data_IF_862898824166
#
_entry.id   IF_862898824166
#
_cell.length_a   1.000
_cell.length_b   1.000
_cell.length_c   1.000
_cell.angle_alpha   90.00
_cell.angle_beta   90.00
_cell.angle_gamma   90.00
#
_symmetry.space_group_name_H-M   'P 1'
#
loop_
_entity.id
_entity.type
_entity.pdbx_description
1 polymer ?
#
# COMPACT_ATOMS: atom_id res chain seq x y z
N UNK A 1 -1.93 6.57 12.80
CA UNK A 1 -2.60 5.49 12.25
C UNK A 1 -2.62 5.78 10.76
N UNK A 2 -1.43 4.67 10.12
CA UNK A 2 -2.00 3.83 8.88
C UNK A 2 -2.26 2.74 8.86
N UNK A 3 -3.57 2.26 9.22
CA UNK A 3 -3.89 0.67 8.80
C UNK A 3 -4.21 0.26 7.55
N UNK A 4 -3.52 1.18 6.46
CA UNK A 4 -4.15 1.09 5.17
C UNK A 4 -2.98 -0.42 4.60
N UNK A 5 -2.09 -0.15 5.56
CA UNK A 5 -1.28 -2.07 5.04
C UNK A 5 -1.82 -3.62 5.65
N UNK A 6 -1.97 -3.15 6.72
CA UNK A 6 -2.55 -4.04 7.34
C UNK A 6 -3.94 -4.70 7.48
N UNK A 7 -5.23 -3.97 6.93
CA UNK A 7 -6.62 -4.20 6.76
C UNK A 7 -6.75 -4.14 5.75
N UNK A 8 -6.86 -2.99 5.12
CA UNK A 8 -7.61 -3.69 3.28
C UNK A 8 -6.50 -4.57 2.32
N UNK A 9 -5.20 -4.00 3.07
CA UNK A 9 -4.21 -5.46 2.13
C UNK A 9 -3.97 -6.49 2.94
N UNK A 10 -4.79 -6.67 4.43
CA UNK A 10 -5.25 -8.17 5.00
C UNK A 10 -6.31 -9.12 4.61
N UNK A 11 -7.60 -8.26 4.36
CA UNK A 11 -8.67 -8.62 4.77
C UNK A 11 -9.22 -8.92 2.96
N UNK A 12 -8.76 -8.39 2.09
CA UNK A 12 -8.85 -8.36 0.89
C UNK A 12 -7.77 -9.15 0.23
N UNK A 13 -6.56 -9.15 0.69
CA UNK A 13 -5.11 -10.28 0.07
C UNK A 13 -5.30 -11.44 1.15
N UNK A 14 -5.86 -11.50 2.23
CA UNK A 14 -5.61 -13.07 3.17
C UNK A 14 -7.06 -13.98 2.16
N UNK A 15 -8.35 -13.43 1.51
CA UNK A 15 -9.01 -14.40 0.62
C UNK A 15 -8.53 -14.69 -0.57
N UNK A 16 -7.59 -13.56 -0.93
CA UNK A 16 -7.05 -13.59 -2.71
C UNK A 16 -5.98 -14.09 -2.60
N UNK A 17 -4.66 -13.82 -1.48
CA UNK A 17 -3.48 -14.28 -1.54
C UNK A 17 -4.09 -15.67 -1.11
N UNK A 18 -4.51 -16.30 -0.06
CA UNK A 18 -4.54 -18.06 -0.14
C UNK A 18 -4.95 -18.54 -1.56
N UNK A 19 -5.06 -17.80 -2.40
CA UNK A 19 -4.82 -18.92 -3.45
C UNK A 19 -3.85 -18.33 -4.47
N UNK A 20 -3.13 -17.22 -4.46
CA UNK A 20 -2.15 -16.42 -5.45
C UNK A 20 -0.51 -16.43 -4.79
N UNK A 21 -0.67 -17.42 -3.66
CA UNK A 21 1.03 -17.50 -3.49
C UNK A 21 1.69 -18.65 -3.96
N UNK A 22 0.84 -19.31 -4.36
CA UNK A 22 1.60 -20.55 -4.58
C UNK A 22 2.65 -20.87 -5.65
N UNK A 23 3.13 -19.82 -6.78
CA UNK A 23 3.53 -19.55 -7.34
C UNK A 23 4.71 -18.89 -6.95
N UNK A 24 5.15 -18.49 -5.68
CA UNK A 24 5.67 -17.11 -5.37
C UNK A 24 6.63 -17.69 -3.80
N UNK A 25 7.23 -18.86 -3.70
CA UNK A 25 8.15 -19.19 -2.48
C UNK A 25 8.79 -20.42 -3.68
N UNK A 26 9.56 -19.66 -4.24
CA UNK A 26 10.75 -20.31 -4.88
C UNK A 26 11.96 -19.76 -5.26
N UNK A 27 12.67 -19.12 -4.16
CA UNK A 27 13.84 -18.36 -3.85
C UNK A 27 15.02 -18.76 -2.73
N UNK A 28 16.14 -19.41 -3.50
CA UNK A 28 16.33 -20.34 -2.18
C UNK A 28 17.77 -19.21 -1.75
N UNK A 29 17.78 -19.71 0.15
CA UNK A 29 18.95 -19.26 0.50
C UNK A 29 19.62 -20.26 0.96
N UNK A 30 20.37 -20.85 -0.35
CA UNK A 30 21.19 -22.41 0.28
C UNK A 30 21.51 -22.39 1.70
N UNK A 31 21.17 -23.74 2.33
CA UNK A 31 22.08 -23.91 3.49
C UNK A 31 23.29 -24.84 3.27
N UNK A 32 24.54 -24.37 2.87
CA UNK A 32 25.23 -25.16 2.49
C UNK A 32 26.33 -25.80 4.02
N UNK A 33 26.59 -27.42 4.32
CA UNK A 33 27.11 -27.92 4.81
C UNK A 33 28.49 -27.26 5.79
N UNK A 34 28.77 -26.59 6.72
CA UNK A 34 29.75 -26.29 6.92
C UNK A 34 30.61 -27.24 8.11
N UNK A 35 31.37 -28.24 7.23
CA UNK A 35 32.54 -28.94 7.76
C UNK A 35 33.60 -27.85 8.42
N UNK A 36 34.39 -28.24 9.46
CA UNK A 36 35.50 -27.81 9.71
C UNK A 36 36.67 -27.41 8.96
N UNK A 37 37.17 -26.28 9.54
CA UNK A 37 38.40 -25.95 8.87
C UNK A 37 39.05 -24.18 9.08
N UNK A 38 39.91 -24.01 10.17
CA UNK A 38 41.07 -22.94 10.25
C UNK A 38 40.97 -21.76 9.73
N UNK A 39 41.28 -20.61 10.73
CA UNK A 39 41.96 -19.50 10.14
C UNK A 39 41.80 -18.69 9.62
N UNK A 40 41.36 -17.16 11.05
CA UNK A 40 42.56 -16.23 11.00
C UNK A 40 42.66 -15.00 9.72
N UNK A 41 41.68 -14.01 10.49
CA UNK A 41 42.18 -12.53 9.99
C UNK A 41 41.15 -11.27 8.75
N UNK A 42 41.19 -10.70 9.58
CA UNK A 42 41.22 -9.30 8.68
C UNK A 42 39.44 -8.53 8.63
N UNK A 43 39.55 -7.41 9.03
CA UNK A 43 37.78 -7.30 9.36
C UNK A 43 37.40 -6.12 8.29
N UNK A 44 36.30 -5.94 8.37
CA UNK A 44 34.88 -4.95 8.35
C UNK A 44 35.27 -4.29 6.74
N UNK A 45 34.33 -4.46 6.14
CA UNK A 45 33.83 -3.27 4.89
C UNK A 45 32.92 -3.76 4.12
N UNK A 46 31.48 -3.30 4.16
CA UNK A 46 30.79 -2.68 3.30
C UNK A 46 30.58 -3.53 2.33
N UNK A 47 29.03 -3.75 1.81
CA UNK A 47 28.64 -4.12 0.67
C UNK A 47 27.27 -3.82 0.67
N UNK A 48 26.77 -3.31 1.13
CA UNK A 48 25.42 -2.45 0.95
C UNK A 48 25.21 -2.47 -0.51
N UNK A 49 24.57 -3.56 -1.23
CA UNK A 49 24.28 -3.17 -2.70
C UNK A 49 23.23 -2.67 -2.93
N UNK A 50 23.26 -1.19 -3.08
CA UNK A 50 22.42 -0.15 -3.56
C UNK A 50 21.03 -0.65 -4.07
N UNK A 51 20.15 -1.01 -4.09
CA UNK A 51 19.01 -1.10 -4.77
C UNK A 51 18.26 0.04 -5.00
N UNK A 52 18.68 0.71 -6.21
CA UNK A 52 18.09 2.21 -6.12
C UNK A 52 16.66 2.44 -6.53
N UNK A 53 15.59 2.57 -5.28
CA UNK A 53 14.62 2.91 -5.11
C UNK A 53 14.92 4.75 -5.64
N UNK A 54 13.49 5.10 -6.50
CA UNK A 54 13.33 6.29 -6.93
C UNK A 54 12.77 7.66 -5.66
N UNK A 55 12.36 6.50 -4.19
CA UNK A 55 11.60 7.83 -3.17
C UNK A 55 13.35 7.33 -2.66
N UNK A 56 13.65 9.11 -1.82
CA UNK A 56 14.73 9.67 -0.99
C UNK A 56 14.75 8.24 0.44
N UNK A 57 15.54 8.37 1.13
CA UNK A 57 15.74 7.00 2.09
C UNK A 57 15.17 7.93 2.95
N UNK A 58 15.16 8.26 4.25
CA UNK A 58 14.64 9.27 5.30
C UNK A 58 16.14 9.90 5.91
N UNK A 59 17.35 9.18 5.93
CA UNK A 59 18.70 10.46 6.15
C UNK A 59 18.41 11.27 5.12
N UNK A 60 17.92 11.45 4.01
CA UNK A 60 18.19 12.34 3.04
C UNK A 60 17.22 13.54 2.87
N UNK A 61 16.32 13.65 3.91
CA UNK A 61 15.33 14.69 4.71
C UNK A 61 16.17 15.51 6.07
N UNK A 62 16.75 16.59 5.07
CA UNK A 62 17.51 17.81 6.51
C UNK A 62 16.60 18.65 6.50
N UNK A 63 15.84 18.55 7.82
CA UNK A 63 15.19 20.07 8.03
C UNK A 63 16.45 21.22 8.42
N UNK A 64 15.95 22.21 7.60
CA UNK A 64 17.43 23.17 7.85
C UNK A 64 16.47 24.86 8.63
N UNK A 65 15.24 24.56 8.99
CA UNK A 65 14.44 25.43 9.42
C UNK A 65 14.06 26.61 8.57
N UNK A 66 12.91 27.38 9.33
CA UNK A 66 12.51 28.97 8.07
C UNK A 66 13.85 30.08 7.98
N UNK A 67 15.03 29.46 8.55
CA UNK A 67 16.11 30.80 8.58
C UNK A 67 17.43 30.05 7.31
N UNK A 68 17.76 31.41 6.99
CA UNK A 68 18.75 31.33 6.00
C UNK A 68 20.21 30.96 6.92
N UNK A 69 20.66 29.90 6.17
CA UNK A 69 22.01 29.93 6.78
C UNK A 69 23.08 30.74 7.20
N UNK A 70 23.29 30.86 7.79
CA UNK A 70 24.58 31.90 8.73
C UNK A 70 25.17 30.74 9.26
N UNK A 71 26.08 30.74 8.74
CA UNK A 71 26.96 29.74 9.94
C UNK A 71 27.59 30.27 10.87
N UNK A 72 27.45 29.83 12.01
CA UNK A 72 27.36 30.09 13.43
C UNK A 72 26.39 28.95 14.16
N UNK A 73 26.83 28.77 14.90
CA UNK A 73 26.25 27.77 15.72
C UNK A 73 25.12 28.53 16.90
N UNK A 74 24.07 28.69 16.56
CA UNK A 74 22.64 29.06 17.44
C UNK A 74 21.68 28.27 16.80
N UNK A 75 20.95 28.04 18.03
CA UNK A 75 19.86 27.15 18.59
C UNK A 75 18.50 27.65 17.57
N UNK A 76 18.72 27.66 16.41
CA UNK A 76 17.71 28.19 15.55
C UNK A 76 16.59 26.72 15.66
N UNK A 77 15.05 27.68 16.14
CA UNK A 77 13.69 27.02 16.32
C UNK A 77 13.38 26.79 14.76
N UNK A 78 13.46 24.91 14.63
CA UNK A 78 13.09 23.75 13.70
C UNK A 78 12.25 24.53 12.77
N UNK A 79 11.09 25.40 13.33
CA UNK A 79 9.99 25.70 12.35
C UNK A 79 9.45 26.64 12.85
N UNK A 80 8.53 27.35 11.97
CA UNK A 80 7.66 28.41 12.70
C UNK A 80 6.28 28.23 12.61
N UNK A 81 5.82 28.32 14.18
CA UNK A 81 4.74 27.93 14.44
C UNK A 81 3.21 28.11 13.47
N UNK A 82 2.26 27.10 13.18
CA UNK A 82 1.21 27.68 12.26
C UNK A 82 -0.03 28.02 13.20
N UNK A 83 -0.43 29.69 13.44
CA UNK A 83 -1.40 30.50 14.40
C UNK A 83 -2.63 29.41 13.89
N UNK A 84 -3.24 28.87 13.13
CA UNK A 84 -4.50 28.39 12.92
C UNK A 84 -4.25 27.45 11.65
N UNK A 85 -5.28 26.27 11.61
CA UNK A 85 -5.55 25.60 10.50
C UNK A 85 -5.50 25.80 9.03
N UNK A 86 -6.48 27.15 8.99
CA UNK A 86 -6.01 27.82 7.31
C UNK A 86 -4.85 28.23 7.34
N UNK A 87 -3.81 28.43 8.08
CA UNK A 87 -2.52 28.70 7.56
C UNK A 87 -1.81 27.55 7.36
N UNK A 88 -2.37 26.18 7.44
CA UNK A 88 -1.63 25.23 6.84
C UNK A 88 -1.86 24.35 5.32
N UNK A 89 -1.09 23.97 4.66
CA UNK A 89 -0.93 23.56 3.34
C UNK A 89 -1.06 22.41 3.11
N UNK A 90 -1.31 21.34 4.34
CA UNK A 90 -1.72 20.08 4.33
C UNK A 90 -3.24 20.12 4.36
N UNK A 91 -3.48 20.75 5.85
CA UNK A 91 -4.53 20.96 6.05
C UNK A 91 -5.97 21.40 4.57
N UNK A 92 -5.24 22.19 3.57
CA UNK A 92 -5.94 22.91 2.26
C UNK A 92 -5.91 21.60 1.71
N UNK A 93 -5.37 21.12 1.50
CA UNK A 93 -4.79 20.24 0.44
C UNK A 93 -5.79 19.08 0.64
N UNK A 94 -5.76 18.36 2.28
CA UNK A 94 -7.02 17.70 2.84
C UNK A 94 -8.19 17.75 2.31
N UNK A 95 -8.32 18.61 2.80
CA UNK A 95 -9.98 19.54 2.71
C UNK A 95 -10.12 20.06 1.12
N UNK A 96 -9.58 20.20 -0.05
CA UNK A 96 -9.71 19.75 -1.10
C UNK A 96 -9.90 19.00 -1.43
N UNK A 97 -9.22 17.62 -0.86
CA UNK A 97 -9.72 16.09 -1.45
C UNK A 97 -11.09 15.81 -1.26
N UNK A 98 -10.89 16.31 0.52
CA UNK A 98 -13.22 16.20 0.81
C UNK A 98 -13.88 16.82 0.09
N UNK A 99 -13.67 17.82 -0.23
CA UNK A 99 -14.40 19.12 -1.56
C UNK A 99 -14.40 17.85 -2.70
N UNK A 100 -13.78 17.09 -3.51
CA UNK A 100 -13.68 16.65 -4.49
C UNK A 100 -13.99 15.29 -4.37
N UNK A 101 -14.88 14.81 -3.44
CA UNK A 101 -15.42 13.21 -3.27
C UNK A 101 -16.09 13.36 -4.37
N UNK A 102 -16.87 14.28 -4.81
CA UNK A 102 -18.11 14.10 -5.89
C UNK A 102 -17.66 13.62 -7.23
N UNK A 103 -16.38 14.48 -7.53
CA UNK A 103 -15.75 14.63 -8.88
C UNK A 103 -14.29 13.72 -9.20
N UNK A 104 -13.75 13.33 -8.09
CA UNK A 104 -12.92 12.52 -8.20
C UNK A 104 -11.92 13.06 -7.66
N UNK A 105 -10.63 11.57 -6.83
CA UNK A 105 -9.40 11.86 -6.91
C UNK A 105 -8.11 10.72 -7.91
N UNK A 106 -7.67 11.38 -8.36
CA UNK A 106 -6.35 10.57 -9.23
C UNK A 106 -4.82 10.88 -8.31
N UNK A 107 -4.61 9.58 -8.10
CA UNK A 107 -2.89 9.86 -7.40
C UNK A 107 -2.44 8.56 -7.49
N UNK A 108 -0.91 8.90 -8.35
CA UNK A 108 0.08 8.43 -8.43
C UNK A 108 1.08 8.31 -7.32
N UNK A 109 1.44 7.43 -7.04
CA UNK A 109 2.61 7.39 -5.99
C UNK A 109 2.91 6.55 -5.39
N UNK A 110 4.51 6.46 -5.21
CA UNK A 110 5.53 5.30 -4.35
C UNK A 110 5.47 5.32 -2.72
N UNK A 111 5.37 4.48 -2.06
CA UNK A 111 5.18 4.38 -0.25
C UNK A 111 6.20 3.44 -0.60
N UNK A 112 7.38 4.08 0.46
CA UNK A 112 8.41 2.37 0.94
C UNK A 112 8.72 2.63 2.18
N UNK A 113 9.12 1.56 2.60
CA UNK A 113 9.27 1.49 4.10
C UNK A 113 10.72 1.29 4.42
N UNK A 114 10.94 1.55 5.58
CA UNK A 114 12.31 1.58 6.26
C UNK A 114 12.09 1.04 7.42
N UNK A 115 13.36 0.15 8.42
CA UNK A 115 13.30 -0.05 9.60
C UNK A 115 14.34 0.88 10.28
N UNK A 116 14.56 0.74 12.06
CA UNK A 116 15.03 1.69 12.74
C UNK A 116 15.81 2.56 12.63
N UNK A 117 17.01 1.62 11.49
CA UNK A 117 18.41 2.10 10.92
C UNK A 117 17.96 2.49 9.40
N UNK A 118 17.17 2.87 9.16
CA UNK A 118 16.61 3.48 8.15
C UNK A 118 17.20 3.01 6.70
N UNK A 119 17.31 1.12 7.06
CA UNK A 119 17.17 0.33 5.88
C UNK A 119 16.10 0.08 5.16
N UNK A 120 16.21 -0.28 4.08
CA UNK A 120 15.24 -0.38 3.13
C UNK A 120 14.01 -1.68 3.24
N UNK A 121 13.07 -1.97 3.49
CA UNK A 121 12.33 -2.72 4.07
C UNK A 121 11.31 -3.15 2.65
N UNK A 122 10.45 -2.53 2.22
CA UNK A 122 10.10 -2.51 0.85
C UNK A 122 9.46 -1.60 0.57
N UNK A 123 8.87 -1.74 -0.66
CA UNK A 123 8.07 -0.31 -1.26
C UNK A 123 7.23 -0.80 -2.39
N UNK A 124 6.14 0.06 -2.50
CA UNK A 124 5.08 -0.23 -3.24
C UNK A 124 4.66 0.80 -4.10
N UNK A 125 4.44 0.59 -5.46
CA UNK A 125 4.04 1.88 -6.22
C UNK A 125 2.16 1.90 -6.59
N UNK A 126 1.70 2.79 -6.25
CA UNK A 126 0.61 2.68 -6.34
C UNK A 126 -0.43 3.56 -7.40
N UNK A 127 -1.56 3.65 -7.98
CA UNK A 127 -2.67 4.59 -8.46
C UNK A 127 -3.67 3.89 -7.96
N UNK A 128 -4.22 5.19 -7.24
CA UNK A 128 -5.14 5.01 -6.74
C UNK A 128 -6.19 5.84 -7.57
N UNK A 129 -7.14 5.88 -7.43
CA UNK A 129 -8.68 6.31 -7.94
C UNK A 129 -9.70 6.73 -7.18
N UNK A 130 -10.21 7.50 -6.70
CA UNK A 130 -11.98 7.54 -5.94
C UNK A 130 -12.59 8.79 -6.09
N UNK A 131 -13.85 8.12 -5.78
CA UNK A 131 -15.21 8.95 -5.91
C UNK A 131 -15.78 8.97 -4.75
N UNK A 132 -17.21 9.04 -5.14
CA UNK A 132 -17.73 9.15 -3.92
C UNK A 132 -18.35 8.17 -3.73
N UNK A 133 -18.17 6.76 -4.54
CA UNK A 133 -18.53 5.62 -4.24
C UNK A 133 -18.00 4.28 -4.93
N UNK A 134 -16.88 4.87 -6.12
CA UNK A 134 -15.90 4.14 -6.46
C UNK A 134 -14.73 3.91 -5.85
N UNK A 135 -13.66 2.75 -5.92
CA UNK A 135 -12.31 3.52 -5.73
C UNK A 135 -11.49 2.07 -6.28
N UNK A 136 -10.68 2.65 -7.44
CA UNK A 136 -9.89 1.92 -8.17
C UNK A 136 -8.06 2.14 -7.19
N UNK A 137 -7.97 0.73 -7.02
CA UNK A 137 -6.42 1.06 -6.42
C UNK A 137 -5.69 -0.58 -7.02
N UNK A 138 -4.65 0.38 -7.72
CA UNK A 138 -3.51 -0.60 -8.62
C UNK A 138 -2.37 -0.46 -7.59
N UNK A 139 -1.50 -1.82 -7.79
CA UNK A 139 -0.54 -1.67 -6.58
C UNK A 139 0.37 -2.64 -7.13
N UNK A 140 1.88 -2.04 -7.10
CA UNK A 140 2.69 -3.26 -7.44
C UNK A 140 4.55 -3.22 -6.68
N UNK A 141 5.04 -3.94 -5.90
CA UNK A 141 6.08 -4.05 -5.45
C UNK A 141 7.08 -3.34 -6.34
N UNK A 142 7.96 -2.49 -5.80
CA UNK A 142 9.03 -1.77 -6.44
C UNK A 142 10.62 -2.61 -6.85
N UNK A 143 10.29 -3.93 -5.65
CA UNK A 143 11.45 -4.79 -6.62
C UNK A 143 11.01 -6.28 -6.74
N UNK A 144 9.57 -6.22 -7.22
CA UNK A 144 9.23 -7.76 -7.57
C UNK A 144 9.33 -7.48 -9.19
N UNK A 145 10.09 -9.17 -9.58
CA UNK A 145 10.13 -9.22 -10.67
C UNK A 145 8.43 -9.53 -11.33
N UNK A 146 7.78 -10.11 -10.86
CA UNK A 146 6.56 -10.29 -11.42
C UNK A 146 6.07 -8.91 -12.25
N UNK A 147 5.37 -8.99 -13.18
CA UNK A 147 4.92 -8.41 -13.86
C UNK A 147 3.23 -7.90 -13.91
N UNK A 148 2.74 -8.76 -12.35
CA UNK A 148 1.47 -8.33 -13.02
C UNK A 148 1.46 -7.50 -11.39
N UNK A 149 0.54 -6.30 -11.47
CA UNK A 149 0.21 -5.54 -10.34
C UNK A 149 -1.18 -6.07 -9.75
N UNK A 150 -1.09 -6.10 -8.81
CA UNK A 150 -2.69 -6.40 -7.88
C UNK A 150 -3.53 -5.05 -7.96
N UNK A 151 -4.75 -5.51 -8.57
CA UNK A 151 -5.95 -4.14 -8.99
C UNK A 151 -7.29 -4.95 -8.23
N UNK A 152 -7.33 -3.78 -7.27
CA UNK A 152 -8.32 -3.68 -6.31
C UNK A 152 -9.79 -2.42 -6.53
N UNK A 153 -10.53 -3.00 -6.81
CA UNK A 153 -11.82 -1.83 -7.02
C UNK A 153 -13.24 -2.57 -6.60
N UNK A 154 -13.69 -0.92 -5.61
CA UNK A 154 -14.47 -0.75 -4.31
C UNK A 154 -15.81 -0.89 -5.34
N UNK A 155 -16.86 -0.56 -4.90
CA UNK A 155 -18.03 -0.04 -5.21
C UNK A 155 -19.53 -0.61 -4.49
N UNK A 156 -20.19 -0.22 -4.80
CA UNK A 156 -21.66 -0.23 -4.24
C UNK A 156 -22.64 -0.44 -5.01
N UNK A 157 -23.15 -1.67 -5.11
CA UNK A 157 -23.77 -1.92 -6.20
C UNK A 157 -25.31 -2.37 -5.28
N UNK A 158 -26.37 -2.09 -5.43
CA UNK A 158 -27.88 -2.56 -4.67
C UNK A 158 -27.82 -2.48 -3.32
N UNK A 159 -27.11 -1.17 -2.90
CA UNK A 159 -27.14 -0.79 -1.17
C UNK A 159 -26.32 -1.90 -0.47
N UNK A 160 -24.94 -2.45 -1.24
CA UNK A 160 -24.21 -3.49 -0.50
C UNK A 160 -22.94 -3.52 -1.12
N UNK A 161 -21.90 -3.02 0.04
CA UNK A 161 -20.14 -2.45 -0.68
C UNK A 161 -19.71 -3.82 -1.19
N UNK A 162 -18.90 -4.01 -2.25
CA UNK A 162 -17.69 -4.78 -2.75
C UNK A 162 -16.70 -4.30 -3.50
N UNK A 163 -15.56 -5.53 -2.58
CA UNK A 163 -14.46 -4.94 -2.85
C UNK A 163 -14.10 -6.61 -3.59
N UNK A 164 -13.43 -6.01 -5.17
CA UNK A 164 -12.88 -6.54 -6.27
C UNK A 164 -11.63 -7.31 -6.75
N UNK A 165 -11.22 -7.90 -6.20
CA UNK A 165 -9.61 -7.86 -6.77
C UNK A 165 -9.85 -8.45 -8.31
N UNK A 166 -9.65 -7.75 -9.39
CA UNK A 166 -9.50 -7.83 -11.01
C UNK A 166 -7.96 -8.15 -11.20
N UNK A 167 -8.16 -10.05 -11.85
CA UNK A 167 -7.08 -10.62 -12.32
C UNK A 167 -7.05 -10.21 -13.69
N UNK A 168 -6.00 -8.64 -14.30
CA UNK A 168 -6.25 -8.32 -15.68
C UNK A 168 -6.12 -8.68 -16.56
N UNK A 169 -5.31 -9.79 -16.30
CA UNK A 169 -5.21 -11.08 -17.79
C UNK A 169 -5.84 -11.72 -17.74
N UNK A 170 -6.22 -12.65 -17.00
CA UNK A 170 -7.41 -13.48 -17.08
C UNK A 170 -8.91 -13.09 -17.54
N UNK A 171 -8.96 -11.88 -16.91
CA UNK A 171 -9.98 -10.94 -17.04
C UNK A 171 -11.47 -11.47 -16.19
N UNK A 172 -10.84 -11.81 -15.25
CA UNK A 172 -11.58 -12.57 -13.76
C UNK A 172 -11.81 -11.32 -12.73
N UNK A 173 -12.98 -11.20 -11.95
CA UNK A 173 -12.62 -10.63 -10.73
C UNK A 173 -13.84 -11.66 -9.91
N UNK A 174 -13.02 -11.69 -8.63
CA UNK A 174 -13.68 -11.93 -7.37
C UNK A 174 -14.03 -10.90 -6.43
N UNK A 175 -15.17 -10.80 -5.96
CA UNK A 175 -16.10 -10.04 -5.08
C UNK A 175 -16.48 -10.68 -4.35
N UNK A 176 -15.91 -9.95 -2.58
CA UNK A 176 -16.63 -9.88 -1.48
C UNK A 176 -17.16 -8.75 -0.76
N UNK A 177 -18.47 -9.47 -0.18
CA UNK A 177 -19.77 -8.29 0.22
C UNK A 177 -18.59 -8.10 1.82
N UNK A 178 -18.86 -6.60 2.13
CA UNK A 178 -18.76 -6.16 3.31
C UNK A 178 -17.72 -5.93 3.69
N UNK A 179 -16.35 -6.35 2.63
CA UNK A 179 -14.93 -5.97 2.85
C UNK A 179 -14.57 -4.49 3.32
N UNK A 180 -15.55 -3.64 2.98
CA UNK A 180 -15.48 -2.30 2.99
C UNK A 180 -16.44 -1.66 4.30
N UNK A 181 -17.14 -0.51 4.88
CA UNK A 181 -17.87 0.06 5.41
C UNK A 181 -18.34 1.67 4.99
N UNK A 182 -19.08 2.05 5.01
CA UNK A 182 -19.28 3.29 3.99
C UNK A 182 -18.72 4.54 4.65
N UNK A 183 -17.44 5.41 4.32
CA UNK A 183 -16.66 6.63 4.66
C UNK A 183 -15.36 5.99 5.10
N UNK A 184 -14.96 4.66 5.25
CA UNK A 184 -13.58 4.19 5.26
C UNK A 184 -12.60 4.45 4.33
N UNK A 185 -12.78 4.44 3.35
CA UNK A 185 -11.97 4.68 1.77
C UNK A 185 -11.28 5.98 1.84
N UNK A 186 -12.23 6.57 1.91
CA UNK A 186 -11.65 8.34 2.48
C UNK A 186 -10.79 8.79 3.47
N UNK A 187 -11.41 7.76 4.38
CA UNK A 187 -10.45 7.78 5.98
C UNK A 187 -9.25 7.05 5.81
N UNK A 188 -9.05 5.79 5.16
CA UNK A 188 -8.00 5.07 4.79
C UNK A 188 -6.59 5.40 4.41
N UNK A 189 -7.54 6.22 2.65
CA UNK A 189 -6.67 7.27 1.92
C UNK A 189 -5.66 7.90 2.33
N UNK A 190 -5.93 8.39 3.40
CA UNK A 190 -5.15 9.32 5.16
C UNK A 190 -4.85 10.53 5.06
N UNK A 191 -6.23 10.82 4.49
CA UNK A 191 -6.25 12.23 4.23
C UNK A 191 -7.52 12.59 5.58
N UNK A 192 -7.93 12.29 6.67
CA UNK A 192 -8.18 12.90 7.74
C UNK A 192 -7.96 14.38 7.83
N UNK A 193 -8.83 15.40 7.78
CA UNK A 193 -8.23 16.70 8.34
C UNK A 193 -8.88 16.98 9.57
N UNK A 194 -9.75 16.46 10.23
CA UNK A 194 -10.31 16.42 11.14
C UNK A 194 -9.53 15.63 13.00
N UNK A 195 -8.08 14.80 12.24
CA UNK A 195 -7.75 14.84 13.17
C UNK A 195 -6.35 15.54 13.37
N UNK A 196 -6.18 16.23 12.44
CA UNK A 196 -4.66 16.91 12.62
C UNK A 196 -4.68 17.85 13.70
N UNK A 197 -3.34 17.66 14.40
CA UNK A 197 -2.55 18.27 15.55
C UNK A 197 -3.23 19.70 15.74
N UNK A 198 -3.66 20.23 16.61
CA UNK A 198 -3.35 21.78 16.53
C UNK A 198 -2.11 22.65 16.84
N UNK A 199 -1.09 21.74 17.20
CA UNK A 199 0.54 22.38 16.62
C UNK A 199 0.97 21.54 15.73
N UNK A 200 1.19 22.79 14.86
CA UNK A 200 1.91 22.46 13.19
C UNK A 200 3.11 23.18 13.35
N UNK A 201 4.12 23.21 12.25
CA UNK A 201 5.21 24.30 12.18
C UNK A 201 5.58 24.39 10.41
N UNK A 202 5.54 25.56 9.46
CA UNK A 202 6.02 25.45 8.37
C UNK A 202 7.83 25.90 8.58
N UNK A 203 8.39 25.06 7.70
CA UNK A 203 9.83 24.82 8.20
C UNK A 203 10.32 24.62 6.83
N UNK A 204 11.76 24.33 6.45
CA UNK A 204 12.14 23.98 4.72
C UNK A 204 13.15 22.39 5.17
N UNK A 205 12.90 21.76 4.16
CA UNK A 205 13.39 20.33 4.34
C UNK A 205 14.26 20.42 2.70
N UNK A 206 15.28 20.11 3.06
CA UNK A 206 16.27 19.08 2.37
C UNK A 206 16.21 18.08 1.93
N UNK A 207 15.69 17.59 0.89
CA UNK A 207 14.95 15.97 0.40
C UNK A 207 16.73 15.77 -0.82
N UNK A 208 17.36 14.86 -0.70
CA UNK A 208 18.69 14.93 -1.26
C UNK A 208 19.31 15.94 -2.27
N UNK A 209 19.03 17.11 -0.78
CA UNK A 209 19.88 18.51 -0.80
C UNK A 209 18.93 19.22 -1.65
N UNK A 210 17.93 18.90 -2.20
CA UNK A 210 16.69 19.96 -3.02
C UNK A 210 15.94 20.74 -1.81
N UNK A 211 16.03 22.07 -1.33
CA UNK A 211 15.01 22.16 -0.37
C UNK A 211 13.49 22.49 -1.12
N UNK A 212 12.65 22.16 0.18
CA UNK A 212 11.02 22.22 0.08
C UNK A 212 10.71 23.39 1.00
N UNK A 213 9.58 23.73 0.69
CA UNK A 213 9.13 24.33 1.54
C UNK A 213 7.79 23.30 2.38
N UNK A 214 7.92 22.68 3.84
CA UNK A 214 7.18 21.76 3.75
C UNK A 214 6.94 22.56 5.43
N UNK A 215 5.81 21.05 5.85
CA UNK A 215 5.12 21.05 7.43
C UNK A 215 5.09 20.14 8.33
N UNK A 216 5.83 20.38 9.35
CA UNK A 216 5.64 19.03 10.32
C UNK A 216 4.82 19.18 11.30
N UNK A 217 4.77 17.86 12.02
CA UNK A 217 3.68 17.84 12.73
C UNK A 217 4.17 16.27 13.81
N UNK A 218 3.12 16.40 14.83
CA UNK A 218 3.47 14.75 15.68
C UNK A 218 1.72 15.15 15.85
N UNK A 219 1.74 13.96 15.88
CA UNK A 219 0.35 13.41 15.81
C UNK A 219 0.32 12.99 17.51
N UNK A 220 -0.88 12.70 17.72
CA UNK A 220 -1.62 12.45 19.33
C UNK A 220 -0.88 10.88 19.80
N UNK A 221 -0.55 10.17 18.97
CA UNK A 221 -0.18 9.35 19.32
C UNK A 221 2.00 8.89 18.81
N UNK A 222 2.10 10.17 18.92
CA UNK A 222 3.83 10.53 18.68
C UNK A 222 4.36 10.12 17.47
N UNK A 223 3.51 10.43 16.15
CA UNK A 223 4.15 9.85 14.86
C UNK A 223 4.54 11.01 14.40
N UNK A 224 5.87 11.51 14.30
CA UNK A 224 5.74 12.52 13.21
C UNK A 224 6.18 12.04 12.03
N UNK A 225 5.52 13.83 11.40
CA UNK A 225 5.08 13.56 10.40
C UNK A 225 6.34 14.96 9.60
N UNK A 226 6.37 15.10 8.15
CA UNK A 226 7.24 15.79 7.65
C UNK A 226 6.44 15.90 5.88
N UNK A 227 6.10 16.86 5.64
CA UNK A 227 4.99 16.88 4.22
C UNK A 227 6.14 18.22 3.52
N UNK A 228 6.60 17.83 2.68
CA UNK A 228 7.22 18.27 1.24
C UNK A 228 6.29 18.95 0.60
N UNK A 229 6.00 20.10 -0.13
CA UNK A 229 5.42 20.62 -0.77
C UNK A 229 6.00 20.76 -2.48
N UNK A 230 5.07 20.50 -3.14
CA UNK A 230 5.09 21.33 -4.44
C UNK A 230 4.41 22.18 -5.27
N UNK A 231 4.37 23.54 -5.18
CA UNK A 231 3.30 24.14 -5.56
C UNK A 231 2.49 24.15 -4.20
N UNK A 232 1.24 23.55 -4.62
CA UNK A 232 0.05 23.59 -3.25
C UNK A 232 -0.30 22.04 -3.19
N UNK A 233 0.79 21.24 -3.90
CA UNK A 233 0.22 19.64 -3.33
C UNK A 233 1.50 19.00 -2.77
N UNK A 234 1.49 18.06 -1.72
CA UNK A 234 2.41 17.05 -1.51
C UNK A 234 3.21 16.34 -2.56
N UNK A 235 4.12 16.67 -2.07
CA UNK A 235 5.61 15.77 -2.99
C UNK A 235 6.39 14.97 -2.07
N UNK A 236 6.76 14.85 -1.38
CA UNK A 236 7.18 14.70 -0.47
C UNK A 236 6.18 13.84 1.02
N UNK A 237 6.27 12.38 1.52
CA UNK A 237 5.96 12.79 3.12
C UNK A 237 6.54 11.61 3.60
N UNK A 238 7.04 12.15 4.68
CA UNK A 238 8.05 11.01 5.69
C UNK A 238 6.91 11.11 7.39
N UNK A 239 6.73 9.76 7.39
CA UNK A 239 6.16 9.38 9.19
C UNK A 239 7.24 8.47 9.65
N UNK A 240 7.45 8.82 10.92
CA UNK A 240 8.67 8.55 11.71
C UNK A 240 7.77 7.88 13.03
N UNK A 241 7.55 6.63 13.07
CA UNK A 241 6.73 6.14 14.69
C UNK A 241 8.24 6.29 15.18
N UNK A 242 7.58 6.40 17.12
CA UNK A 242 8.31 6.73 18.15
C UNK A 242 9.10 5.39 18.08
N UNK A 243 8.66 4.21 17.98
CA UNK A 243 9.27 2.93 17.86
C UNK A 243 8.89 1.90 16.42
N UNK A 244 10.29 0.51 16.28
CA UNK A 244 9.21 0.29 14.88
C UNK A 244 7.60 -0.57 14.96
N UNK A 245 7.55 -0.84 14.35
CA UNK A 245 5.54 -1.87 14.42
C UNK A 245 6.51 -3.20 14.19
N UNK A 246 5.71 -4.11 14.04
CA UNK A 246 5.58 -5.85 14.63
C UNK A 246 6.60 -6.59 13.47
N UNK A 247 6.34 -5.55 12.12
CA UNK A 247 7.19 -6.16 11.26
C UNK A 247 8.65 -5.28 10.87
N UNK A 248 8.73 -4.72 12.09
CA UNK A 248 10.18 -3.92 12.49
C UNK A 248 10.22 -2.43 11.50
N UNK A 249 9.22 -1.51 10.35
CA UNK A 249 8.97 -0.91 10.19
C UNK A 249 9.07 0.15 10.77
N UNK A 250 9.80 1.19 10.91
CA UNK A 250 9.48 2.92 11.73
C UNK A 250 9.74 3.85 11.18
N UNK A 251 9.53 3.72 9.78
CA UNK A 251 9.66 5.27 8.64
C UNK A 251 8.93 4.18 7.65
N UNK A 252 8.30 5.58 6.96
CA UNK A 252 7.15 5.58 5.61
C UNK A 252 7.55 6.92 4.69
N UNK A 253 8.23 6.16 3.77
CA UNK A 253 8.34 7.44 2.76
C UNK A 253 7.14 7.80 1.62
N UNK A 254 6.67 8.34 1.43
CA UNK A 254 5.86 8.51 0.43
C UNK A 254 6.57 9.61 -0.88
N UNK A 255 6.65 9.30 -2.03
CA UNK A 255 6.74 10.16 -3.31
C UNK A 255 5.54 10.22 -4.08
N UNK A 256 4.45 11.38 -4.30
CA UNK A 256 4.08 11.16 -5.09
C UNK A 256 3.95 12.04 -6.51
N UNK A 257 3.92 11.86 -7.52
CA UNK A 257 4.22 11.88 -8.81
C UNK A 257 3.20 12.53 -9.43
N UNK A 258 1.85 12.30 -9.44
CA UNK A 258 0.93 13.11 -10.01
C UNK A 258 -0.36 12.52 -8.71
N UNK A 259 -0.87 14.27 -9.25
CA UNK A 259 -2.45 14.00 -8.10
C UNK A 259 -3.43 14.88 -8.98
N UNK A 260 -4.67 14.60 -9.37
CA UNK A 260 -5.38 15.49 -9.95
C UNK A 260 -6.94 15.06 -8.92
N UNK A 261 -7.87 16.37 -9.24
CA UNK A 261 -8.93 16.04 -9.21
C UNK A 261 -10.18 15.67 -10.03
N UNK A 262 -9.84 14.56 -10.39
CA UNK A 262 -10.48 13.58 -11.46
C UNK A 262 -10.47 11.79 -10.70
N UNK A 263 -11.08 11.00 -11.45
CA UNK A 263 -10.89 9.56 -11.79
C UNK A 263 -10.19 9.27 -12.47
N UNK A 264 -9.58 10.12 -14.03
CA UNK A 264 -9.12 9.61 -15.33
C UNK A 264 -10.16 8.74 -15.86
N UNK A 265 -11.37 8.09 -15.15
CA UNK A 265 -11.85 6.93 -15.75
C UNK A 265 -11.77 5.22 -15.12
N UNK A 266 -11.09 6.05 -14.32
CA UNK A 266 -10.36 4.76 -13.68
C UNK A 266 -11.56 3.91 -12.11
N UNK A 267 -12.51 5.22 -11.61
CA UNK A 267 -13.91 4.62 -11.22
C UNK A 267 -14.72 3.99 -11.88
N UNK A 268 -14.68 3.62 -12.83
CA UNK A 268 -16.25 2.54 -13.67
C UNK A 268 -15.68 1.38 -13.50
N UNK A 269 -16.71 0.40 -13.26
CA UNK A 269 -17.02 -0.53 -12.76
C UNK A 269 -16.60 -1.53 -14.01
N UNK A 270 -15.58 -1.82 -14.75
CA UNK A 270 -15.33 -2.83 -15.70
C UNK A 270 -15.72 -3.87 -15.85
N UNK A 271 -17.48 -3.80 -15.48
CA UNK A 271 -18.11 -5.30 -15.37
C UNK A 271 -18.00 -5.86 -16.66
N UNK A 272 -18.21 -5.74 -17.79
CA UNK A 272 -18.57 -6.00 -19.58
C UNK A 272 -17.08 -6.97 -19.78
N UNK A 273 -16.10 -6.68 -19.08
CA UNK A 273 -14.96 -7.28 -19.62
C UNK A 273 -14.13 -7.98 -18.97
N UNK A 274 -15.09 -8.81 -17.59
CA UNK A 274 -14.62 -9.59 -16.48
C UNK A 274 -15.83 -10.48 -16.30
N UNK A 275 -15.12 -11.85 -16.24
CA UNK A 275 -15.85 -13.05 -15.56
C UNK A 275 -16.20 -12.51 -13.97
N UNK A 276 -16.72 -12.41 -13.86
CA UNK A 276 -17.30 -12.36 -12.05
C UNK A 276 -17.51 -13.48 -10.94
N UNK A 277 -16.83 -13.45 -10.02
CA UNK A 277 -17.20 -14.48 -9.11
C UNK A 277 -17.25 -13.69 -7.78
N UNK A 278 -18.30 -14.35 -6.81
CA UNK A 278 -18.59 -13.74 -5.38
C UNK A 278 -18.31 -14.42 -4.40
N UNK A 279 -17.52 -14.27 -3.90
CA UNK A 279 -16.65 -15.09 -2.69
C UNK A 279 -18.03 -15.53 -1.59
N UNK A 280 -18.39 -16.53 -1.32
CA UNK A 280 -19.58 -17.54 -0.37
C UNK A 280 -19.24 -18.05 1.11
N UNK A 281 -17.78 -18.51 1.04
CA UNK A 281 -17.48 -18.90 2.39
C UNK A 281 -16.06 -19.48 2.12
N UNK A 282 -15.30 -20.21 3.01
CA UNK A 282 -13.92 -20.39 3.41
C UNK A 282 -14.19 -21.51 5.10
N UNK A 283 -13.80 -22.21 4.55
CA UNK A 283 -12.95 -23.44 5.57
C UNK A 283 -12.04 -23.66 5.55
N UNK A 284 -10.85 -24.04 6.71
CA UNK A 284 -10.07 -24.65 6.81
C UNK A 284 -9.81 -25.73 8.12
N UNK A 285 -9.57 -26.91 7.50
CA UNK A 285 -9.51 -27.79 8.23
C UNK A 285 -7.91 -28.74 7.83
N UNK A 286 -7.32 -29.13 9.12
CA UNK A 286 -6.17 -30.29 8.80
C UNK A 286 -5.49 -30.16 7.39
N UNK A 287 -4.85 -28.45 7.43
CA UNK A 287 -3.92 -28.25 6.41
C UNK A 287 -4.05 -27.69 4.88
N UNK A 288 -5.97 -28.15 4.97
CA UNK A 288 -6.75 -27.78 3.39
C UNK A 288 -7.60 -26.64 4.04
N UNK A 289 -7.33 -25.68 3.25
CA UNK A 289 -8.34 -24.49 3.15
C UNK A 289 -9.76 -25.42 1.66
N UNK A 290 -10.79 -24.50 1.82
CA UNK A 290 -11.48 -24.87 1.23
C UNK A 290 -12.56 -23.48 1.34
N UNK A 291 -12.52 -23.16 -0.31
CA UNK A 291 -12.79 -21.65 -0.66
C UNK A 291 -14.35 -21.97 -1.68
N UNK A 292 -15.47 -21.25 -1.17
CA UNK A 292 -16.63 -21.31 -2.19
C UNK A 292 -16.98 -20.04 -2.94
N UNK A 293 -16.81 -20.13 -4.10
CA UNK A 293 -17.26 -18.97 -5.28
C UNK A 293 -18.65 -19.54 -5.98
N UNK A 294 -19.27 -18.23 -6.44
CA UNK A 294 -20.07 -18.29 -6.71
C UNK A 294 -20.06 -17.33 -8.14
N UNK A 295 -20.76 -17.62 -9.33
CA UNK A 295 -20.81 -16.71 -10.61
C UNK A 295 -21.66 -16.45 -10.73
N UNK A 296 -22.25 -15.66 -11.36
CA UNK A 296 -23.56 -14.37 -11.47
C UNK A 296 -24.63 -15.04 -11.57
N UNK A 297 -24.89 -16.87 -12.60
CA UNK A 297 -25.66 -17.69 -12.15
C UNK A 297 -26.07 -17.68 -10.92
N UNK A 298 -25.38 -17.87 -9.96
CA UNK A 298 -25.47 -18.48 -8.88
C UNK A 298 -24.82 -19.68 -8.67
N UNK A 299 -24.29 -20.46 -9.97
CA UNK A 299 -23.26 -21.48 -9.72
C UNK A 299 -22.14 -21.48 -8.74
N UNK A 300 -22.18 -22.57 -7.89
CA UNK A 300 -20.94 -22.77 -7.01
C UNK A 300 -19.85 -23.63 -7.75
N UNK A 301 -19.13 -23.13 -6.75
CA UNK A 301 -17.90 -23.92 -7.12
C UNK A 301 -17.26 -23.87 -6.04
N UNK A 302 -16.64 -25.04 -5.68
CA UNK A 302 -15.94 -25.62 -4.66
C UNK A 302 -14.36 -25.70 -5.06
N UNK A 303 -13.29 -24.73 -4.14
CA UNK A 303 -11.90 -24.91 -4.32
C UNK A 303 -11.38 -25.10 -3.15
N UNK A 304 -10.64 -26.37 -3.65
CA UNK A 304 -9.59 -27.05 -2.47
C UNK A 304 -8.02 -26.78 -2.65
N UNK A 305 -7.26 -25.93 -1.81
CA UNK A 305 -6.03 -26.17 -1.82
C UNK A 305 -5.89 -27.06 -0.50
N UNK A 306 -4.74 -27.82 -1.01
CA UNK A 306 -3.89 -28.49 0.39
C UNK A 306 -2.38 -28.09 0.46
N UNK A 307 -2.19 -27.59 1.83
CA UNK A 307 -0.78 -26.91 2.09
C UNK A 307 0.80 -27.68 1.81
N UNK A 308 1.11 -27.47 1.45
CA UNK A 308 2.60 -27.57 0.97
C UNK A 308 2.68 -28.67 -0.33
N UNK A 309 1.67 -28.89 -0.80
CA UNK A 309 0.89 -29.54 -1.79
C UNK A 309 1.44 -28.96 -3.36
N UNK A 310 2.51 -29.34 -4.05
CA UNK A 310 2.31 -28.23 -5.38
C UNK A 310 1.75 -28.76 -6.54
N UNK A 311 1.17 -27.30 -6.81
CA UNK A 311 -0.22 -27.84 -7.21
C UNK A 311 -1.40 -28.28 -6.61
N UNK A 312 -1.14 -28.34 -5.58
CA UNK A 312 -2.43 -28.83 -4.39
C UNK A 312 -3.60 -28.18 -4.40
N UNK A 313 -3.74 -27.37 -5.59
CA UNK A 313 -5.31 -26.46 -6.21
C UNK A 313 -6.35 -27.63 -6.71
N UNK A 314 -7.49 -27.73 -6.24
CA UNK A 314 -8.63 -28.93 -7.11
C UNK A 314 -10.17 -27.65 -7.31
N UNK A 315 -10.31 -27.39 -8.13
CA UNK A 315 -12.04 -26.96 -8.43
C UNK A 315 -13.34 -28.07 -8.89
N UNK A 316 -14.00 -28.63 -7.86
CA UNK A 316 -15.34 -29.00 -8.58
C UNK A 316 -15.76 -28.02 -8.76
N UNK A 317 -16.91 -28.36 -9.52
CA UNK A 317 -18.67 -27.75 -9.53
C UNK A 317 -19.81 -28.47 -8.88
N UNK A 318 -20.71 -27.65 -8.52
CA UNK A 318 -22.06 -27.91 -7.77
C UNK A 318 -22.46 -29.83 -7.93
N UNK A 319 -21.93 -30.29 -9.21
CA UNK A 319 -22.24 -31.64 -9.39
C UNK A 319 -21.23 -32.11 -8.70
N UNK A 320 -19.87 -31.73 -8.50
CA UNK A 320 -18.88 -32.44 -8.51
C UNK A 320 -17.79 -32.59 -9.54
N UNK A 321 -18.09 -31.95 -10.66
CA UNK A 321 -17.32 -32.24 -11.96
C UNK A 321 -16.12 -31.73 -11.62
N UNK A 322 -15.10 -32.12 -11.95
CA UNK A 322 -13.80 -31.34 -11.61
C UNK A 322 -13.52 -30.35 -12.88
N UNK A 323 -13.09 -29.18 -12.30
CA UNK A 323 -13.45 -27.85 -13.71
C UNK A 323 -12.37 -27.13 -13.44
N UNK A 324 -11.14 -27.74 -12.80
CA UNK A 324 -9.97 -26.98 -12.35
C UNK A 324 -9.20 -26.19 -13.40
N UNK A 325 -8.98 -26.71 -14.40
CA UNK A 325 -8.61 -25.87 -15.65
C UNK A 325 -9.64 -24.98 -16.29
N UNK A 326 -10.06 -24.55 -15.92
CA UNK A 326 -11.14 -22.99 -16.21
C UNK A 326 -11.08 -22.37 -15.02
N UNK A 327 -10.10 -22.51 -13.53
CA UNK A 327 -9.80 -21.99 -12.81
C UNK A 327 -8.50 -21.60 -12.64
N UNK A 328 -7.53 -21.54 -13.91
CA UNK A 328 -5.85 -21.26 -14.01
C UNK A 328 -5.30 -20.29 -13.65
N UNK A 329 -6.27 -19.85 -13.67
CA UNK A 329 -5.69 -17.83 -13.36
C UNK A 329 -5.78 -17.57 -11.87
N UNK A 330 -6.50 -18.58 -10.80
CA UNK A 330 -5.84 -19.11 -9.51
C UNK A 330 -4.33 -19.73 -9.25
N UNK A 331 -3.50 -20.34 -10.32
CA UNK A 331 -2.56 -21.18 -10.13
C UNK A 331 -1.45 -20.51 -11.10
N UNK A 332 -1.68 -20.08 -12.05
CA UNK A 332 -0.76 -19.01 -12.71
C UNK A 332 -0.55 -18.13 -12.46
N UNK A 333 0.45 -17.04 -11.71
CA UNK A 333 1.73 -16.14 -11.47
C UNK A 333 0.82 -15.06 -12.71
N UNK A 334 -0.29 -14.37 -12.13
CA UNK A 334 -1.04 -13.23 -12.37
C UNK A 334 0.21 -12.39 -11.21
#
# INVERSE_FOLDING_TARGET
>A
MMRLSNRIAATALAAVMAVSMLTACGGGGGGSTGGNGGGNGGGSGNNGGSISVAVPAPDKFKNVGTGSESEGGGSGTLGTPIASFSGSQYAAFVQNVKNHQSTGLYMEYTTVEYDANKAYKSGMNYILAADRNDIYVKMRSVNSTSSVPSVVFGTVENNTEWLYALYEKSKVAVGQQGAYNEGQLWDDIGFSAEDLPYQMYKTVVKVNGQPYNAETFTDSYGAKYTICYQGSMPKYTMIEYAHPDSDGVQYYVTEYKTIQYTTNGLCQWPKDGYKVYKYVSTSESDGTATIVLADEAGKQYTITIVEGVPNGLTVTDENGNNVTNQFKWLMQGE
#
